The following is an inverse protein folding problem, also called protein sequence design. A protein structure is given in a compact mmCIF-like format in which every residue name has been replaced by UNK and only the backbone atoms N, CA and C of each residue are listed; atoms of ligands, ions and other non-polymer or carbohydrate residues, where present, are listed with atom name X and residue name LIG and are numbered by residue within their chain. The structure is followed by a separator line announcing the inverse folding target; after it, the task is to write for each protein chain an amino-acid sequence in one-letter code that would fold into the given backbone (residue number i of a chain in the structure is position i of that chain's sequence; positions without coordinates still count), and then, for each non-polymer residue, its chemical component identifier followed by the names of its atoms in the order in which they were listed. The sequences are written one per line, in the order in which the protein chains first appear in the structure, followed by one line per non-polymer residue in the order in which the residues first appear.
data_IF_782485337919
#
_entry.id   IF_782485337919
#
_cell.length_a   1.000
_cell.length_b   1.000
_cell.length_c   1.000
_cell.angle_alpha   90.00
_cell.angle_beta   90.00
_cell.angle_gamma   90.00
#
_symmetry.space_group_name_H-M   'P 1'
#
loop_
_entity.id
_entity.type
_entity.pdbx_description
1 polymer ?
#
# COMPACT_ATOMS: atom_id res chain seq x y z
N UNK A 1 2.12 6.53 4.94
CA UNK A 1 0.80 5.87 4.84
C UNK A 1 -0.52 5.69 5.71
N UNK A 2 -0.86 6.72 5.59
CA UNK A 2 -2.14 6.58 7.06
C UNK A 2 -3.48 6.37 6.45
N UNK A 3 -4.20 5.48 7.34
CA UNK A 3 -5.91 5.19 7.37
C UNK A 3 -6.35 6.53 6.84
N UNK A 4 -7.72 6.23 6.34
CA UNK A 4 -8.46 7.84 6.46
C UNK A 4 -9.10 8.25 7.87
N UNK A 5 -8.87 7.34 8.82
CA UNK A 5 -9.14 7.45 10.43
C UNK A 5 -7.84 8.23 11.14
N UNK A 6 -6.72 7.59 10.75
CA UNK A 6 -5.26 7.63 10.92
C UNK A 6 -4.93 9.34 10.68
N UNK A 7 -5.15 9.75 9.54
CA UNK A 7 -5.35 11.24 8.61
C UNK A 7 -6.29 11.95 9.53
N UNK A 8 -6.91 11.40 9.58
CA UNK A 8 -8.12 13.01 10.48
C UNK A 8 -7.90 12.82 11.46
N UNK A 9 -7.15 11.93 12.48
CA UNK A 9 -7.53 11.67 13.71
C UNK A 9 -5.76 12.57 14.22
N UNK A 10 -4.86 12.69 12.89
CA UNK A 10 -3.57 13.04 13.21
C UNK A 10 -3.36 14.40 14.00
N UNK A 11 -2.61 14.60 14.96
CA UNK A 11 -2.31 15.60 16.24
C UNK A 11 -1.36 16.42 15.31
N UNK A 12 -0.87 17.64 15.98
CA UNK A 12 -0.03 18.37 15.44
C UNK A 12 1.34 17.98 16.76
N UNK A 13 1.35 17.49 17.71
CA UNK A 13 1.87 16.91 18.55
C UNK A 13 2.92 15.50 18.58
N UNK A 14 2.43 15.15 17.11
CA UNK A 14 2.55 13.64 16.94
C UNK A 14 3.17 13.55 15.83
N UNK A 15 3.23 14.75 15.26
CA UNK A 15 3.90 15.50 13.81
C UNK A 15 4.95 15.94 13.54
N UNK A 16 6.19 15.28 13.85
CA UNK A 16 7.99 16.18 14.45
C UNK A 16 8.26 16.51 12.42
N UNK A 17 8.07 17.49 11.48
CA UNK A 17 8.42 17.82 10.77
C UNK A 17 9.46 18.01 10.22
N UNK A 18 10.45 18.31 11.80
CA UNK A 18 11.86 18.46 11.31
C UNK A 18 12.71 17.10 11.57
N UNK A 19 11.95 16.39 12.17
CA UNK A 19 12.56 15.01 11.64
C UNK A 19 11.99 14.54 10.68
N UNK A 20 11.06 14.64 10.15
CA UNK A 20 10.41 14.20 9.01
C UNK A 20 10.00 13.05 9.29
N UNK A 21 9.15 12.61 10.84
CA UNK A 21 8.35 11.83 11.56
C UNK A 21 6.70 11.98 11.47
N UNK A 22 5.90 11.02 11.28
CA UNK A 22 4.79 11.08 11.80
C UNK A 22 4.60 10.05 12.61
N UNK A 23 3.85 10.38 13.78
CA UNK A 23 4.08 8.84 15.17
C UNK A 23 2.21 9.24 15.13
N UNK A 24 1.83 7.85 14.47
CA UNK A 24 0.22 7.51 14.25
C UNK A 24 -0.14 6.76 15.71
N UNK A 25 -0.91 7.75 16.59
CA UNK A 25 -1.14 7.59 17.80
C UNK A 25 -2.49 7.45 17.86
N UNK A 26 -3.54 8.06 17.05
CA UNK A 26 -4.46 8.18 17.32
C UNK A 26 -5.16 8.26 16.21
N UNK A 27 -6.68 7.74 16.14
CA UNK A 27 -7.44 7.73 14.72
C UNK A 27 -9.11 8.47 14.75
N UNK A 28 -9.82 9.34 14.10
CA UNK A 28 -11.08 9.78 14.02
C UNK A 28 -12.26 8.34 13.45
N UNK A 29 -12.68 7.84 14.60
CA UNK A 29 -13.95 6.47 14.35
C UNK A 29 -15.26 7.23 14.02
N UNK A 30 -15.75 6.82 13.08
CA UNK A 30 -16.97 7.27 13.05
C UNK A 30 -18.10 5.86 14.32
N UNK A 31 -19.40 5.86 14.26
CA UNK A 31 -20.24 5.39 14.73
C UNK A 31 -21.54 5.97 14.03
N UNK A 32 -22.27 5.74 13.19
CA UNK A 32 -23.64 6.25 12.78
C UNK A 32 -22.71 7.79 11.92
N UNK A 33 -23.34 8.44 12.82
CA UNK A 33 -22.90 10.01 12.50
C UNK A 33 -21.99 10.68 13.24
N UNK A 34 -21.67 9.82 14.65
CA UNK A 34 -21.07 10.61 15.27
C UNK A 34 -19.50 10.07 15.41
N UNK A 35 -18.61 11.49 15.45
CA UNK A 35 -17.18 10.75 15.22
C UNK A 35 -16.69 11.31 16.59
N UNK A 36 -16.09 10.08 17.15
CA UNK A 36 -14.94 10.26 18.30
C UNK A 36 -13.41 10.04 17.89
N UNK A 37 -12.48 10.35 19.10
CA UNK A 37 -11.18 9.47 18.96
C UNK A 37 -11.23 8.50 19.89
N UNK A 38 -10.09 7.54 18.83
CA UNK A 38 -9.83 6.14 19.43
C UNK A 38 -8.95 5.83 19.49
N UNK A 39 -8.08 4.66 20.22
CA UNK A 39 -6.80 4.52 19.87
C UNK A 39 -6.67 3.72 18.24
N UNK A 40 -5.46 3.40 17.61
CA UNK A 40 -5.34 2.44 16.67
C UNK A 40 -6.10 1.10 17.07
N UNK A 41 -6.73 0.62 15.96
CA UNK A 41 -6.81 -0.87 16.57
C UNK A 41 -6.07 -1.87 16.83
N UNK A 42 -5.16 -1.90 16.50
CA UNK A 42 -4.37 -2.98 16.91
C UNK A 42 -2.89 -2.22 17.61
N UNK A 43 -2.38 -2.82 17.90
CA UNK A 43 -0.93 -2.61 18.61
C UNK A 43 0.50 -2.17 17.23
N UNK A 44 0.17 -2.84 16.26
CA UNK A 44 1.09 -2.48 14.93
C UNK A 44 0.16 -1.20 14.33
N UNK A 45 -0.82 -0.99 14.65
CA UNK A 45 -1.05 0.37 14.25
C UNK A 45 -0.67 1.49 14.95
N UNK A 46 0.03 1.66 15.99
CA UNK A 46 0.68 2.55 16.66
C UNK A 46 2.05 2.14 15.84
N UNK A 47 2.35 3.45 14.93
CA UNK A 47 3.79 3.01 14.41
C UNK A 47 3.90 4.68 13.81
N UNK A 48 5.45 4.60 13.15
CA UNK A 48 5.87 5.87 12.76
C UNK A 48 6.45 5.74 11.75
N UNK A 49 6.20 7.22 11.17
CA UNK A 49 6.55 6.40 9.44
C UNK A 49 7.19 7.87 9.22
N UNK A 50 8.20 7.56 8.48
CA UNK A 50 8.97 8.63 8.06
C UNK A 50 8.14 9.46 6.42
N UNK A 51 8.76 10.99 6.58
CA UNK A 51 7.88 11.53 5.65
C UNK A 51 9.47 11.52 4.68
N UNK A 52 8.80 11.95 3.20
CA UNK A 52 10.14 12.63 2.16
C UNK A 52 9.64 14.23 2.76
N UNK A 53 10.92 14.77 2.01
CA UNK A 53 11.28 16.24 2.22
C UNK A 53 10.38 17.33 1.17
N UNK A 54 9.49 16.76 0.56
CA UNK A 54 8.45 17.38 -0.64
C UNK A 54 7.08 17.29 0.76
N UNK A 55 6.88 15.72 1.18
CA UNK A 55 5.59 15.83 1.72
C UNK A 55 5.78 16.76 3.09
N UNK A 56 6.92 16.76 3.88
CA UNK A 56 7.61 17.74 4.87
C UNK A 56 6.68 19.14 4.34
N UNK A 57 7.51 19.96 3.19
CA UNK A 57 7.29 21.24 2.90
C UNK A 57 5.43 21.05 2.74
N UNK A 58 5.05 20.00 2.20
CA UNK A 58 3.38 20.60 2.02
C UNK A 58 2.66 20.84 3.23
N UNK A 59 3.29 19.85 4.46
CA UNK A 59 2.80 19.83 5.74
C UNK A 59 3.06 20.99 6.29
N UNK A 60 4.19 22.08 6.17
CA UNK A 60 4.71 23.07 6.22
C UNK A 60 4.11 24.10 6.24
N UNK A 61 3.56 24.32 4.75
CA UNK A 61 2.64 25.26 4.39
C UNK A 61 1.44 25.13 4.45
N UNK A 62 0.78 23.97 4.76
CA UNK A 62 -0.61 23.51 5.18
C UNK A 62 -0.46 24.10 6.68
N UNK A 63 0.45 23.82 7.88
CA UNK A 63 0.37 24.67 9.24
C UNK A 63 0.26 25.98 9.08
N UNK A 64 1.01 27.02 8.18
CA UNK A 64 1.34 28.11 7.66
C UNK A 64 -0.22 28.52 7.56
N UNK A 65 -1.36 28.01 6.64
CA UNK A 65 -2.31 28.36 6.37
C UNK A 65 -3.35 28.21 7.30
N UNK A 66 -3.53 26.96 7.89
CA UNK A 66 -4.09 26.77 9.04
C UNK A 66 -3.91 28.08 10.19
N UNK A 67 -2.56 28.51 10.60
CA UNK A 67 -2.91 29.89 11.38
C UNK A 67 -3.42 30.50 10.48
N UNK A 68 -3.17 30.86 9.57
CA UNK A 68 -3.98 31.83 8.89
C UNK A 68 -5.55 31.97 9.36
N UNK A 69 -5.94 30.91 9.03
CA UNK A 69 -7.19 30.24 9.40
C UNK A 69 -7.95 30.47 10.71
N UNK A 70 -6.89 30.34 11.62
CA UNK A 70 -6.94 30.31 13.28
C UNK A 70 -7.06 31.95 13.19
N UNK A 71 -6.39 32.48 12.96
CA UNK A 71 -6.54 33.88 13.41
C UNK A 71 -7.85 34.73 12.47
N UNK A 72 -8.03 34.40 11.02
CA UNK A 72 -9.53 34.81 10.44
C UNK A 72 -10.47 34.50 11.95
N UNK A 73 -10.62 33.56 12.07
CA UNK A 73 -11.69 32.73 12.62
C UNK A 73 -11.54 33.78 14.68
N UNK A 74 -10.64 33.75 14.94
CA UNK A 74 -10.30 34.53 16.05
C UNK A 74 -10.80 33.48 17.22
N UNK A 75 -11.92 34.04 18.13
CA UNK A 75 -12.43 33.52 19.19
C UNK A 75 -13.52 31.97 18.91
N UNK A 76 -14.03 32.18 17.44
CA UNK A 76 -14.71 30.86 17.10
C UNK A 76 -14.17 29.96 16.64
N UNK A 77 -12.49 29.69 16.45
CA UNK A 77 -11.89 28.81 16.55
C UNK A 77 -11.99 27.93 17.48
N UNK A 78 -11.63 26.33 16.66
CA UNK A 78 -12.05 25.49 17.74
C UNK A 78 -10.36 24.44 18.09
N UNK A 79 -10.39 24.57 18.60
CA UNK A 79 -8.44 24.13 19.15
C UNK A 79 -8.89 22.38 19.54
N UNK A 80 -9.09 21.69 18.11
CA UNK A 80 -8.59 20.53 18.41
C UNK A 80 -7.03 19.68 17.69
N UNK A 81 -6.30 20.89 17.69
CA UNK A 81 -4.72 20.33 17.47
C UNK A 81 -4.70 19.15 16.51
N UNK A 82 -5.89 19.14 15.15
CA UNK A 82 -5.28 18.68 14.30
C UNK A 82 -4.48 18.93 13.06
N UNK A 83 -3.74 18.12 12.74
CA UNK A 83 -2.94 18.67 11.61
C UNK A 83 -4.44 18.60 10.28
N UNK A 84 -4.88 18.30 10.19
CA UNK A 84 -6.12 18.26 9.25
C UNK A 84 -7.48 18.57 9.98
N UNK A 85 -8.01 19.93 9.87
CA UNK A 85 -9.33 20.43 10.03
C UNK A 85 -9.98 21.06 9.14
N UNK A 86 -11.28 21.61 9.12
CA UNK A 86 -11.86 22.71 8.30
C UNK A 86 -11.55 23.83 8.58
N UNK A 87 -12.13 24.95 8.38
CA UNK A 87 -11.47 25.72 8.31
C UNK A 87 -11.54 26.38 9.77
N UNK A 88 -12.81 26.06 10.05
CA UNK A 88 -13.29 27.01 11.60
C UNK A 88 -12.14 26.25 13.05
N UNK A 89 -11.19 24.91 12.29
CA UNK A 89 -10.95 23.91 13.24
C UNK A 89 -11.65 23.06 13.73
N UNK A 90 -12.45 22.70 13.28
CA UNK A 90 -13.54 21.63 14.06
C UNK A 90 -12.86 20.14 12.66
N UNK A 91 -13.07 19.09 13.78
CA UNK A 91 -13.17 17.66 12.86
C UNK A 91 -13.61 17.92 11.62
N UNK A 92 -12.40 17.27 10.87
CA UNK A 92 -12.96 16.50 9.48
C UNK A 92 -13.84 15.24 9.80
N UNK A 93 -15.00 14.99 9.25
CA UNK A 93 -15.24 13.75 9.35
C UNK A 93 -14.84 12.81 8.51
N UNK A 94 -14.76 11.74 8.30
CA UNK A 94 -13.63 10.38 7.71
C UNK A 94 -14.95 10.64 5.93
N UNK A 95 -16.38 10.37 6.39
CA UNK A 95 -17.09 10.32 5.50
C UNK A 95 -16.83 11.46 4.37
N UNK A 96 -16.43 12.80 4.82
CA UNK A 96 -16.70 13.68 4.05
C UNK A 96 -15.62 13.73 3.42
N UNK A 97 -14.29 13.27 3.64
CA UNK A 97 -12.83 13.14 2.92
C UNK A 97 -13.24 12.19 1.93
N UNK A 98 -13.73 11.05 2.25
CA UNK A 98 -13.94 9.88 1.25
C UNK A 98 -14.80 10.45 0.41
N UNK A 99 -15.99 11.54 0.35
CA UNK A 99 -16.79 11.89 -0.04
C UNK A 99 -16.30 13.02 -0.95
N UNK A 100 -15.30 13.74 -0.77
CA UNK A 100 -14.85 14.85 -1.33
C UNK A 100 -13.64 14.12 -2.13
N UNK A 101 -12.89 12.69 -2.11
CA UNK A 101 -12.11 12.29 -2.89
C UNK A 101 -12.92 11.73 -4.00
N UNK A 102 -13.74 11.48 -4.14
CA UNK A 102 -15.03 10.56 -5.34
C UNK A 102 -15.30 12.25 -6.23
N UNK A 103 -15.19 13.36 -5.44
CA UNK A 103 -15.95 14.42 -5.99
C UNK A 103 -14.78 14.74 -7.56
N UNK A 104 -13.47 14.69 -6.45
CA UNK A 104 -12.41 15.47 -6.90
C UNK A 104 -12.07 14.65 -7.99
N UNK A 105 -12.09 12.93 -8.16
CA UNK A 105 -11.33 12.10 -9.06
C UNK A 105 -12.64 11.89 -10.64
N UNK A 106 -13.53 12.21 -9.98
CA UNK A 106 -15.02 12.44 -11.07
C UNK A 106 -14.73 13.65 -11.57
N UNK A 107 -14.55 14.70 -10.90
CA UNK A 107 -13.94 16.34 -12.00
C UNK A 107 -13.33 16.28 -12.88
N UNK A 108 -11.88 15.14 -12.54
CA UNK A 108 -10.87 15.03 -13.62
C UNK A 108 -11.09 13.96 -14.67
N UNK A 109 -12.03 13.16 -14.11
CA UNK A 109 -12.43 12.23 -15.42
C UNK A 109 -11.32 10.81 -15.20
N UNK A 110 -11.01 10.59 -14.01
CA UNK A 110 -10.33 9.41 -13.56
C UNK A 110 -11.26 8.09 -13.30
N UNK A 111 -10.79 6.79 -13.91
CA UNK A 111 -11.88 6.21 -13.16
C UNK A 111 -11.99 5.51 -11.76
N UNK A 112 -12.94 5.07 -11.80
CA UNK A 112 -13.43 4.98 -10.19
C UNK A 112 -12.02 4.08 -9.26
N UNK A 113 -11.70 5.18 -8.06
CA UNK A 113 -10.38 4.69 -7.16
C UNK A 113 -10.84 4.72 -5.82
N UNK A 114 -10.55 4.19 -4.84
CA UNK A 114 -11.14 3.92 -3.54
C UNK A 114 -9.78 5.28 -2.69
N UNK A 115 -10.20 5.78 -1.59
CA UNK A 115 -9.46 6.97 -0.94
C UNK A 115 -7.94 5.48 -0.62
N UNK A 116 -8.53 4.00 -0.16
CA UNK A 116 -7.63 3.51 0.56
C UNK A 116 -6.76 3.10 -0.48
N UNK A 117 -7.08 2.83 -1.37
CA UNK A 117 -6.36 2.72 -2.97
C UNK A 117 -5.08 3.07 -3.03
N UNK A 118 -5.16 4.42 -2.37
CA UNK A 118 -3.47 5.04 -2.50
C UNK A 118 -2.50 4.57 -1.55
N UNK A 119 -3.18 3.87 -0.62
CA UNK A 119 -2.61 3.05 0.85
C UNK A 119 -1.88 2.14 -0.64
N UNK A 120 -2.25 1.31 -1.55
CA UNK A 120 -2.07 0.47 -2.29
C UNK A 120 -1.32 0.56 -3.00
N UNK A 121 -1.61 2.11 -3.59
CA UNK A 121 -0.59 2.63 -4.62
C UNK A 121 1.14 2.87 -4.30
N UNK A 122 0.92 3.58 -2.96
CA UNK A 122 1.82 3.84 -2.38
C UNK A 122 2.99 2.87 -2.04
N UNK A 123 2.26 1.22 -1.49
CA UNK A 123 3.12 0.50 -0.97
C UNK A 123 3.68 -0.40 -2.26
N UNK A 124 2.86 -0.17 -3.58
CA UNK A 124 3.59 -0.53 -4.69
C UNK A 124 4.68 0.20 -5.07
N UNK A 125 4.81 1.45 -5.34
CA UNK A 125 5.97 2.45 -5.19
C UNK A 125 7.19 2.01 -4.28
N UNK A 126 6.82 1.77 -2.99
CA UNK A 126 7.82 1.45 -2.16
C UNK A 126 8.31 0.14 -2.43
N UNK A 127 7.77 -0.69 -3.06
CA UNK A 127 8.21 -2.03 -3.56
C UNK A 127 9.19 -1.72 -4.57
N UNK A 128 8.76 -0.85 -5.79
CA UNK A 128 9.51 -1.16 -6.96
C UNK A 128 10.73 -0.01 -6.80
N UNK A 129 10.46 0.71 -5.50
CA UNK A 129 11.90 1.20 -4.71
C UNK A 129 12.93 0.44 -4.31
N UNK A 130 12.31 -1.22 -3.84
CA UNK A 130 13.31 -1.68 -3.48
C UNK A 130 13.47 -2.24 -2.36
N UNK A 131 12.00 -1.42 -1.43
CA UNK A 131 11.79 -1.96 0.36
C UNK A 131 11.56 -3.18 0.06
N UNK A 132 11.87 -3.84 1.32
CA UNK A 132 11.47 -4.86 1.35
C UNK A 132 10.03 -5.45 1.79
N UNK A 133 9.09 -6.32 1.66
CA UNK A 133 8.19 -7.05 2.37
C UNK A 133 7.96 -6.85 3.90
N UNK A 134 8.23 -6.70 4.71
CA UNK A 134 9.12 -6.30 5.86
C UNK A 134 8.59 -4.73 6.45
N UNK A 135 9.46 -4.18 5.46
CA UNK A 135 9.41 -2.63 5.59
C UNK A 135 8.31 -2.12 5.34
N UNK A 136 7.80 -2.82 4.30
CA UNK A 136 6.06 -2.26 3.56
C UNK A 136 5.25 -2.68 4.61
N UNK A 137 5.15 -3.32 5.19
CA UNK A 137 4.31 -4.21 5.94
C UNK A 137 4.57 -3.33 7.41
N UNK A 138 5.47 -2.61 7.82
CA UNK A 138 5.41 -2.31 8.92
C UNK A 138 5.40 -1.27 8.72
N UNK A 139 5.51 0.03 7.54
CA UNK A 139 5.03 1.12 7.09
C UNK A 139 3.38 1.01 7.12
N UNK A 140 2.85 0.10 6.39
CA UNK A 140 1.26 -0.36 6.66
C UNK A 140 0.86 -0.63 7.68
N UNK A 141 1.38 -1.02 8.82
CA UNK A 141 0.95 -1.25 10.33
C UNK A 141 0.22 -2.30 10.16
N UNK A 142 0.14 -3.51 8.74
CA UNK A 142 -0.21 -4.36 8.89
C UNK A 142 -0.10 -5.77 9.85
N UNK A 143 -0.77 -6.31 10.35
CA UNK A 143 -0.62 -7.68 11.36
C UNK A 143 -0.22 -8.36 10.41
N UNK A 144 -0.71 -8.96 9.72
CA UNK A 144 -0.21 -9.88 8.46
C UNK A 144 0.17 -9.47 7.34
N UNK A 145 1.20 -10.54 7.14
CA UNK A 145 2.10 -10.01 5.98
C UNK A 145 1.41 -10.88 4.62
N UNK A 146 0.33 -11.31 4.79
CA UNK A 146 -0.09 -12.53 3.73
C UNK A 146 -1.34 -11.27 2.83
N UNK A 147 -1.71 -10.37 3.47
CA UNK A 147 -2.48 -9.61 2.90
C UNK A 147 -1.76 -8.51 1.77
N UNK A 148 -0.32 -8.17 2.28
CA UNK A 148 0.76 -7.65 2.03
C UNK A 148 1.29 -8.34 0.84
N UNK A 149 1.67 -9.76 0.60
CA UNK A 149 2.12 -10.14 -0.11
C UNK A 149 1.26 -10.62 -1.10
N UNK A 150 0.12 -11.62 -1.29
CA UNK A 150 -1.28 -11.63 -2.26
C UNK A 150 -1.43 -10.30 -3.32
N UNK A 151 -1.24 -9.12 -2.51
CA UNK A 151 -1.82 -8.00 -3.58
C UNK A 151 -0.52 -7.18 -4.25
N UNK A 152 0.79 -7.83 -3.88
CA UNK A 152 1.83 -7.38 -4.40
C UNK A 152 2.71 -8.23 -5.57
N UNK A 153 2.85 -9.03 -4.96
CA UNK A 153 3.80 -10.16 -5.66
C UNK A 153 3.49 -10.31 -7.53
N UNK A 154 2.29 -9.35 -8.00
CA UNK A 154 2.16 -9.89 -9.56
C UNK A 154 1.97 -8.44 -10.16
N UNK A 155 2.34 -7.58 -9.68
CA UNK A 155 2.55 -5.45 -10.01
C UNK A 155 3.91 -5.42 -10.81
N UNK A 156 4.48 -6.16 -10.71
CA UNK A 156 6.31 -5.63 -11.43
C UNK A 156 6.49 -7.19 -11.94
N UNK A 157 6.35 -7.49 -13.21
CA UNK A 157 6.89 -8.47 -13.98
C UNK A 157 8.61 -8.26 -14.02
N UNK A 158 8.51 -6.99 -14.34
CA UNK A 158 10.08 -6.31 -14.97
C UNK A 158 11.09 -6.73 -13.04
N UNK A 159 10.12 -6.41 -11.97
CA UNK A 159 11.07 -6.58 -10.96
C UNK A 159 10.87 -8.44 -10.84
N UNK A 160 10.35 -8.92 -11.42
CA UNK A 160 10.13 -10.52 -10.68
C UNK A 160 11.49 -11.06 -12.23
N UNK A 161 11.40 -10.26 -13.16
CA UNK A 161 12.51 -10.95 -14.04
C UNK A 161 14.12 -10.32 -13.39
N UNK A 162 14.26 -9.12 -12.40
CA UNK A 162 15.53 -8.93 -12.02
C UNK A 162 15.67 -9.53 -11.11
N UNK A 163 14.95 -10.39 -9.98
CA UNK A 163 14.76 -10.98 -8.97
C UNK A 163 15.30 -12.67 -9.26
N UNK A 164 14.75 -13.20 -10.47
CA UNK A 164 14.94 -14.26 -11.39
C UNK A 164 16.51 -14.33 -11.90
N UNK A 165 16.55 -13.29 -12.61
CA UNK A 165 18.24 -12.78 -12.82
C UNK A 165 19.71 -12.94 -11.67
N UNK A 166 18.87 -12.35 -10.42
CA UNK A 166 19.66 -11.92 -9.18
C UNK A 166 19.57 -13.41 -8.56
N UNK A 167 18.87 -14.37 -8.56
CA UNK A 167 18.63 -15.60 -7.95
C UNK A 167 19.33 -16.38 -9.04
N UNK A 168 19.45 -16.45 -10.13
CA UNK A 168 20.25 -17.19 -10.77
C UNK A 168 21.78 -16.90 -11.19
N UNK A 169 22.34 -16.30 -10.62
CA UNK A 169 23.57 -15.23 -10.30
C UNK A 169 24.01 -16.15 -9.27
N UNK A 170 22.99 -16.43 -7.98
CA UNK A 170 23.51 -17.05 -6.71
C UNK A 170 23.86 -18.33 -6.83
N UNK A 171 22.96 -19.09 -7.82
CA UNK A 171 23.37 -20.13 -8.61
C UNK A 171 24.60 -21.18 -8.76
N UNK A 172 25.69 -21.46 -8.56
CA UNK A 172 26.48 -22.00 -9.29
C UNK A 172 26.53 -22.63 -10.11
N UNK A 173 26.47 -22.28 -11.69
CA UNK A 173 26.35 -23.24 -12.72
C UNK A 173 27.32 -24.53 -12.66
N UNK A 174 27.87 -25.37 -11.78
CA UNK A 174 28.47 -26.55 -12.29
C UNK A 174 28.10 -27.61 -12.67
N UNK A 175 28.16 -26.75 -14.32
CA UNK A 175 28.74 -27.76 -15.65
C UNK A 175 29.45 -27.10 -16.50
N UNK A 176 31.14 -27.39 -16.45
CA UNK A 176 31.88 -27.34 -17.27
C UNK A 176 30.93 -27.54 -18.84
N UNK A 177 31.56 -27.08 -19.42
CA UNK A 177 30.68 -27.14 -21.11
C UNK A 177 32.00 -28.51 -21.16
N UNK A 178 30.94 -29.52 -21.69
CA UNK A 178 31.81 -30.85 -22.65
C UNK A 178 31.59 -30.47 -23.52
N UNK A 179 32.93 -30.42 -23.73
CA UNK A 179 33.74 -30.53 -25.47
C UNK A 179 32.88 -31.78 -25.52
N UNK A 180 31.96 -31.59 -26.83
CA UNK A 180 31.88 -32.94 -27.84
C UNK A 180 32.62 -32.82 -28.77
N UNK A 181 33.29 -33.74 -29.21
CA UNK A 181 34.24 -33.81 -30.33
C UNK A 181 33.80 -33.93 -30.98
N UNK A 182 33.81 -33.12 -32.26
CA UNK A 182 33.24 -32.89 -33.79
C UNK A 182 34.12 -34.49 -34.38
N UNK A 183 32.98 -35.43 -34.37
CA UNK A 183 33.12 -36.46 -35.09
C UNK A 183 31.76 -36.53 -35.68
N UNK A 184 31.56 -36.49 -37.10
CA UNK A 184 30.70 -36.58 -38.30
C UNK A 184 30.61 -38.31 -38.60
N UNK A 185 29.67 -38.41 -38.68
CA UNK A 185 29.09 -40.05 -39.26
C UNK A 185 29.40 -41.08 -38.62
N UNK A 186 28.00 -41.55 -38.58
CA UNK A 186 26.96 -42.70 -39.04
C UNK A 186 25.63 -43.38 -38.79
N UNK A 187 24.99 -43.49 -40.05
CA UNK A 187 23.77 -43.46 -40.37
C UNK A 187 22.83 -44.49 -39.21
N UNK A 188 21.55 -44.66 -39.24
CA UNK A 188 20.81 -45.50 -38.50
C UNK A 188 19.40 -45.25 -38.30
N UNK A 189 18.78 -45.35 -39.47
CA UNK A 189 17.05 -45.44 -39.07
C UNK A 189 16.52 -46.27 -38.56
N UNK A 190 15.62 -45.77 -37.25
CA UNK A 190 14.69 -46.31 -36.97
C UNK A 190 12.92 -45.50 -37.12
N UNK A 191 12.20 -45.48 -38.19
CA UNK A 191 10.78 -45.41 -38.11
C UNK A 191 9.96 -46.02 -36.98
N UNK A 192 8.94 -45.24 -36.34
CA UNK A 192 7.64 -46.24 -35.96
C UNK A 192 7.15 -45.46 -34.28
N UNK A 193 5.83 -44.69 -34.50
CA UNK A 193 4.99 -45.05 -33.57
C UNK A 193 5.02 -44.11 -32.46
N UNK A 194 4.12 -43.04 -32.79
CA UNK A 194 2.64 -43.26 -31.89
C UNK A 194 2.22 -42.20 -30.45
N UNK A 195 1.56 -41.07 -30.73
CA UNK A 195 1.56 -40.79 -29.52
C UNK A 195 -0.16 -41.17 -28.92
N UNK A 196 0.17 -41.59 -27.69
CA UNK A 196 -1.60 -41.33 -27.20
C UNK A 196 -1.40 -39.69 -25.70
N UNK A 197 -2.20 -38.01 -26.13
CA UNK A 197 -3.54 -38.46 -25.85
C UNK A 197 -4.02 -37.99 -24.16
N UNK A 198 -4.06 -36.72 -23.99
CA UNK A 198 -4.99 -36.18 -22.85
C UNK A 198 -5.54 -36.74 -21.34
N UNK A 199 -5.06 -36.71 -20.60
CA UNK A 199 -6.15 -36.76 -19.35
C UNK A 199 -6.09 -35.33 -18.60
N UNK A 200 -7.44 -34.75 -19.17
CA UNK A 200 -8.43 -34.60 -18.34
C UNK A 200 -8.50 -33.72 -16.96
N UNK A 201 -9.25 -32.87 -16.69
CA UNK A 201 -9.60 -31.64 -16.18
C UNK A 201 -10.56 -32.25 -14.77
N UNK A 202 -9.87 -32.15 -13.90
CA UNK A 202 -11.04 -32.05 -12.38
C UNK A 202 -11.37 -30.82 -12.07
N UNK A 203 -12.57 -30.94 -12.38
CA UNK A 203 -13.64 -30.10 -11.93
C UNK A 203 -13.74 -30.80 -9.99
N UNK A 204 -13.55 -29.27 -9.68
CA UNK A 204 -13.81 -29.34 -7.86
C UNK A 204 -14.93 -28.82 -7.67
N UNK A 205 -16.21 -29.22 -7.32
CA UNK A 205 -17.27 -28.34 -6.57
C UNK A 205 -17.23 -27.36 -5.30
N UNK A 206 -17.64 -26.09 -5.03
CA UNK A 206 -17.94 -25.59 -4.54
C UNK A 206 -19.01 -25.87 -3.46
N UNK A 207 -18.87 -25.96 -2.23
CA UNK A 207 -19.97 -25.79 -1.20
C UNK A 207 -20.29 -24.01 -0.94
N UNK A 208 -21.34 -24.09 -1.14
CA UNK A 208 -22.02 -22.23 -0.55
C UNK A 208 -21.95 -22.64 0.96
N UNK A 209 -21.96 -20.76 1.27
CA UNK A 209 -21.68 -20.57 2.71
C UNK A 209 -21.75 -19.19 2.56
N UNK A 210 -22.43 -18.24 2.07
CA UNK A 210 -22.28 -16.31 2.50
C UNK A 210 -22.78 -16.54 4.34
N UNK A 211 -22.16 -16.02 5.19
CA UNK A 211 -22.22 -15.37 5.85
C UNK A 211 -21.51 -14.39 6.53
N UNK A 212 -22.15 -13.23 6.47
CA UNK A 212 -21.49 -11.87 7.18
C UNK A 212 -20.30 -11.29 7.27
N UNK A 213 -20.86 -9.78 7.21
CA UNK A 213 -20.19 -8.65 7.24
C UNK A 213 -18.33 -8.81 7.58
N UNK A 214 -18.15 -7.78 6.81
CA UNK A 214 -16.94 -6.65 7.55
C UNK A 214 -16.51 -5.25 6.21
#
# INVERSE_FOLDING_TARGET
MLRRGEACGQKWTDTHLDAGLITVAKQLVVDGWEVYEDDPKTDAGARTIALDADTVEVLRRHRARQGEEREKWGIAWVETGRVFTRENGELLHPANVTRRFIELYEEIGLPPVRLHDLRHGAATLAHAAGADLKDIQEMLGHSSITITADTYTSLLPEADLAIAEAAARLVPRARAPRDVPDGADRLGEISGAAAPSAHAARTQTAPDGTSEAE
#
